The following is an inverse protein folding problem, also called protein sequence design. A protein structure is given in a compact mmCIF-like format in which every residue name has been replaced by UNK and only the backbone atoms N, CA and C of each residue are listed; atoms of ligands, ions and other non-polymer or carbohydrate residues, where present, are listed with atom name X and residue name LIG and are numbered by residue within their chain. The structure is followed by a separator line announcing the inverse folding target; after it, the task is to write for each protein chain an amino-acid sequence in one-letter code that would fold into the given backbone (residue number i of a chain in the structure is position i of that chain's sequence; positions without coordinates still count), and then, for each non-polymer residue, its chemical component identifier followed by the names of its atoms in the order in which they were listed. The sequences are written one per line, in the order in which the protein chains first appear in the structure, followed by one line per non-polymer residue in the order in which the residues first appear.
data_IF_922822982612
#
_entry.id   IF_922822982612
#
_cell.length_a   1.000
_cell.length_b   1.000
_cell.length_c   1.000
_cell.angle_alpha   90.00
_cell.angle_beta   90.00
_cell.angle_gamma   90.00
#
_symmetry.space_group_name_H-M   'P 1'
#
loop_
_entity.id
_entity.type
_entity.pdbx_description
1 polymer ?
#
# COMPACT_ATOMS: atom_id res chain seq x y z
N UNK A 1 -18.26 -8.08 14.68
CA UNK A 1 -17.35 -7.59 15.00
C UNK A 1 -16.36 -8.55 16.14
N UNK A 2 -15.05 -8.70 15.69
CA UNK A 2 -14.54 -9.69 16.38
C UNK A 2 -14.19 -8.27 17.82
N UNK A 3 -13.38 -8.98 18.77
CA UNK A 3 -13.17 -8.25 19.96
C UNK A 3 -11.76 -7.47 19.37
N UNK A 4 -11.70 -6.25 19.56
CA UNK A 4 -10.86 -5.38 19.62
C UNK A 4 -9.42 -4.96 20.28
N UNK A 5 -8.67 -6.20 20.50
CA UNK A 5 -7.33 -6.39 21.33
C UNK A 5 -6.43 -6.93 19.83
N UNK A 6 -5.24 -6.52 20.36
CA UNK A 6 -4.24 -6.95 19.96
C UNK A 6 -4.21 -8.05 19.59
N UNK A 7 -4.34 -9.01 20.96
CA UNK A 7 -4.29 -10.58 20.83
C UNK A 7 -5.22 -10.93 19.72
N UNK A 8 -6.83 -10.34 19.78
CA UNK A 8 -7.75 -11.23 18.69
C UNK A 8 -7.19 -10.84 17.34
N UNK A 9 -7.08 -9.51 16.72
CA UNK A 9 -6.29 -9.43 15.68
C UNK A 9 -5.18 -10.20 15.37
N UNK A 10 -4.16 -10.53 16.15
CA UNK A 10 -2.79 -11.09 15.88
C UNK A 10 -3.08 -12.35 16.02
N UNK A 11 -4.00 -13.34 16.64
CA UNK A 11 -4.81 -14.35 16.05
C UNK A 11 -5.31 -14.46 15.12
N UNK A 12 -6.18 -13.30 14.69
CA UNK A 12 -6.42 -13.53 13.46
C UNK A 12 -5.93 -13.54 12.10
N UNK A 13 -4.72 -12.61 12.27
CA UNK A 13 -3.16 -12.31 11.34
C UNK A 13 -2.29 -13.67 10.86
N UNK A 14 -2.40 -14.51 12.00
CA UNK A 14 -2.08 -15.78 12.25
C UNK A 14 -2.77 -16.75 11.49
N UNK A 15 -4.15 -16.98 11.53
CA UNK A 15 -5.26 -17.61 10.96
C UNK A 15 -5.23 -17.29 9.24
N UNK A 16 -4.96 -16.07 8.81
CA UNK A 16 -5.27 -16.03 7.26
C UNK A 16 -3.50 -15.84 6.76
N UNK A 17 -2.54 -16.36 7.88
CA UNK A 17 -1.51 -16.54 7.23
C UNK A 17 -0.47 -15.38 6.92
N UNK A 18 -0.83 -14.17 7.34
CA UNK A 18 -0.50 -12.75 6.89
C UNK A 18 0.98 -12.81 8.28
N UNK A 19 0.66 -13.44 9.18
CA UNK A 19 2.06 -13.29 10.07
C UNK A 19 2.51 -14.96 10.50
N UNK A 20 3.08 -15.05 10.88
CA UNK A 20 3.74 -16.06 11.79
C UNK A 20 3.30 -16.75 12.75
N UNK A 21 2.88 -17.93 13.30
CA UNK A 21 2.89 -17.76 14.84
C UNK A 21 4.35 -17.46 15.77
N UNK A 22 5.58 -17.23 15.07
CA UNK A 22 6.63 -17.02 16.00
C UNK A 22 6.51 -15.27 15.96
N UNK A 23 6.10 -15.08 15.22
CA UNK A 23 6.02 -13.01 14.87
C UNK A 23 5.07 -12.80 15.55
N UNK A 24 3.53 -13.25 15.67
CA UNK A 24 2.64 -13.26 16.53
C UNK A 24 3.22 -13.29 18.18
N UNK A 25 3.54 -14.64 18.43
CA UNK A 25 4.87 -15.08 20.03
C UNK A 25 5.51 -13.47 20.39
N UNK A 26 6.52 -13.01 19.61
CA UNK A 26 7.09 -12.13 19.65
C UNK A 26 6.10 -10.84 20.30
N UNK A 27 5.23 -10.51 19.28
CA UNK A 27 4.68 -8.99 19.29
C UNK A 27 3.80 -9.33 20.55
N UNK A 28 3.23 -10.18 21.19
CA UNK A 28 2.57 -10.15 22.12
C UNK A 28 3.49 -10.22 23.16
N UNK A 29 4.42 -10.89 22.78
CA UNK A 29 5.68 -10.70 23.87
C UNK A 29 5.83 -9.37 24.90
N UNK A 30 5.85 -8.55 24.09
CA UNK A 30 6.42 -6.66 24.36
C UNK A 30 5.22 -6.41 24.75
N UNK A 31 4.36 -6.73 24.07
CA UNK A 31 2.97 -6.12 23.98
C UNK A 31 2.23 -5.72 25.57
N UNK A 32 2.26 -4.98 26.47
CA UNK A 32 1.77 -4.77 27.68
C UNK A 32 -0.05 -4.22 27.56
N UNK A 33 -0.08 -4.19 26.31
CA UNK A 33 -1.69 -4.00 26.58
C UNK A 33 -2.12 -5.05 25.21
N UNK A 34 -1.74 -5.97 25.03
CA UNK A 34 -2.16 -7.33 24.12
C UNK A 34 -3.78 -7.40 24.85
N UNK A 35 -4.24 -7.47 25.78
CA UNK A 35 -6.00 -7.75 26.16
C UNK A 35 -6.61 -6.67 26.41
N UNK A 36 -5.95 -5.31 26.55
CA UNK A 36 -6.64 -4.01 26.50
C UNK A 36 -7.81 -3.83 25.32
N UNK A 37 -9.26 -3.68 25.49
CA UNK A 37 -9.51 -3.01 24.40
C UNK A 37 -9.02 -1.83 24.09
N UNK A 38 -8.70 -1.57 22.51
CA UNK A 38 -8.13 -0.69 21.61
C UNK A 38 -9.32 0.29 20.23
N UNK A 39 -8.59 1.02 19.94
CA UNK A 39 -9.75 1.44 18.89
C UNK A 39 -8.99 0.87 17.26
N UNK A 40 -9.72 0.86 16.69
CA UNK A 40 -9.50 0.46 14.93
C UNK A 40 -8.17 1.16 14.49
N UNK A 41 -8.31 2.61 14.65
CA UNK A 41 -6.61 2.95 14.62
C UNK A 41 -5.64 2.67 14.99
N UNK A 42 -5.62 2.63 16.35
CA UNK A 42 -4.79 1.90 17.14
C UNK A 42 -4.29 0.84 16.59
N UNK A 43 -5.21 -0.48 16.21
CA UNK A 43 -4.93 -1.71 15.78
C UNK A 43 -4.58 -1.78 14.36
N UNK A 44 -5.13 -0.73 13.73
CA UNK A 44 -4.55 -0.59 12.26
C UNK A 44 -2.68 0.01 12.04
N UNK A 45 -2.56 0.68 13.64
CA UNK A 45 -1.23 0.84 12.99
C UNK A 45 -0.56 -0.36 13.47
N UNK A 46 -0.84 -1.51 14.05
CA UNK A 46 -0.50 -2.48 14.43
C UNK A 46 0.31 -3.54 13.02
N UNK A 47 -0.92 -3.45 12.19
CA UNK A 47 0.17 -3.94 10.92
C UNK A 47 1.02 -3.21 10.39
N UNK A 48 1.79 -2.35 10.88
CA UNK A 48 2.95 -1.59 9.97
C UNK A 48 3.79 -2.58 10.86
N UNK A 49 3.97 -2.69 12.02
CA UNK A 49 4.83 -3.17 13.01
C UNK A 49 4.84 -4.65 12.59
N UNK A 50 3.72 -5.35 11.95
CA UNK A 50 4.12 -6.37 11.45
C UNK A 50 4.63 -6.58 10.03
N UNK A 51 4.93 -5.67 9.69
CA UNK A 51 5.63 -5.22 8.23
C UNK A 51 4.26 -5.83 7.30
N UNK A 52 3.08 -5.58 7.88
CA UNK A 52 2.12 -5.38 6.43
C UNK A 52 1.53 -4.22 6.32
N UNK A 53 1.99 -3.17 6.30
CA UNK A 53 1.63 -1.70 6.14
C UNK A 53 2.97 -0.70 5.91
N UNK A 54 2.50 0.33 5.41
CA UNK A 54 4.04 1.32 4.85
C UNK A 54 2.43 2.55 6.01
N UNK A 55 3.67 3.42 6.70
CA UNK A 55 2.95 5.24 7.15
C UNK A 55 3.65 5.70 6.15
N UNK A 56 2.82 7.27 5.52
CA UNK A 56 4.07 8.23 4.89
C UNK A 56 3.07 9.50 6.50
N UNK A 57 4.71 10.33 6.57
CA UNK A 57 3.96 11.66 7.49
C UNK A 57 3.41 12.44 6.56
N UNK A 58 2.52 13.20 7.48
CA UNK A 58 1.41 14.34 6.81
C UNK A 58 1.90 15.51 6.99
N UNK A 59 3.21 15.83 8.09
CA UNK A 59 3.64 17.04 8.38
C UNK A 59 5.16 17.36 7.78
N UNK A 60 5.40 18.44 8.28
CA UNK A 60 6.61 18.87 7.00
C UNK A 60 7.67 18.18 7.25
N UNK A 61 8.60 17.96 6.96
CA UNK A 61 9.45 17.06 6.62
C UNK A 61 10.92 17.48 6.96
N UNK A 62 11.91 16.95 7.68
CA UNK A 62 13.33 17.84 7.22
C UNK A 62 14.12 17.67 6.36
N UNK A 63 13.94 16.40 5.92
CA UNK A 63 14.61 15.91 4.42
C UNK A 63 13.28 15.11 3.55
N UNK A 64 12.85 15.64 2.49
CA UNK A 64 11.89 14.93 1.61
C UNK A 64 12.95 13.96 0.89
N UNK A 65 14.10 13.73 0.77
CA UNK A 65 14.75 12.34 0.03
C UNK A 65 14.86 11.04 1.17
N UNK A 66 14.92 11.53 2.77
CA UNK A 66 14.81 10.73 3.68
C UNK A 66 13.88 10.11 3.73
N UNK A 67 12.79 10.96 4.24
CA UNK A 67 11.44 10.25 4.44
C UNK A 67 10.67 9.34 2.74
N UNK A 68 11.18 9.68 1.77
CA UNK A 68 11.21 8.80 0.42
C UNK A 68 11.97 7.20 0.66
N UNK A 69 13.16 7.43 1.08
CA UNK A 69 13.89 6.60 0.96
C UNK A 69 13.06 5.60 2.45
N UNK A 70 12.83 6.16 3.56
CA UNK A 70 11.68 5.24 4.46
C UNK A 70 10.75 4.46 3.98
N UNK A 71 9.94 5.41 3.03
CA UNK A 71 8.34 4.89 2.91
C UNK A 71 8.55 3.67 1.57
N UNK A 72 9.87 4.07 0.88
CA UNK A 72 10.23 3.41 -0.20
C UNK A 72 11.00 1.87 -0.14
N UNK A 73 11.29 2.05 1.43
CA UNK A 73 11.79 0.46 1.53
C UNK A 73 11.03 -0.05 2.68
N UNK A 74 10.51 0.60 3.60
CA UNK A 74 9.31 0.26 4.30
C UNK A 74 8.35 -0.46 3.55
N UNK A 75 7.90 0.34 1.97
CA UNK A 75 7.05 -0.75 1.09
C UNK A 75 7.58 -1.90 0.69
N UNK A 76 8.73 -1.80 0.10
CA UNK A 76 9.21 -3.20 -0.41
C UNK A 76 9.67 -4.32 0.52
N UNK A 77 9.86 -4.06 1.61
CA UNK A 77 10.47 -4.72 2.73
C UNK A 77 8.90 -6.04 3.01
N UNK A 78 7.50 -5.01 2.96
CA UNK A 78 6.17 -5.80 3.09
C UNK A 78 5.96 -6.55 2.05
N UNK A 79 6.79 -6.13 0.58
CA UNK A 79 6.29 -7.26 -0.41
C UNK A 79 7.73 -7.73 -0.53
N UNK A 80 8.38 -8.51 0.56
CA UNK A 80 9.53 -9.01 0.39
C UNK A 80 10.69 -8.51 -1.23
N UNK A 81 10.58 -7.27 -1.78
CA UNK A 81 11.26 -6.69 -2.58
C UNK A 81 12.81 -6.13 -1.57
N UNK A 82 13.83 -5.63 -2.43
CA UNK A 82 14.94 -4.42 -1.83
C UNK A 82 14.98 -2.88 -2.72
N UNK A 83 14.75 -1.95 -2.30
CA UNK A 83 15.21 -0.78 -2.36
C UNK A 83 16.20 -0.42 -2.00
N UNK A 84 17.34 -0.05 -3.08
CA UNK A 84 18.53 0.99 -2.36
C UNK A 84 18.65 2.18 -3.91
N UNK A 85 20.00 2.86 -3.52
CA UNK A 85 19.91 4.25 -4.31
C UNK A 85 19.12 5.19 -4.78
N UNK A 86 18.37 5.16 -3.26
CA UNK A 86 17.23 6.35 -3.53
C UNK A 86 17.78 8.17 -3.33
N UNK A 87 17.70 8.39 -4.64
CA UNK A 87 18.05 10.01 -4.47
C UNK A 87 16.67 11.05 -5.30
N UNK A 88 16.78 11.98 -4.57
CA UNK A 88 15.79 12.87 -5.25
C UNK A 88 16.66 14.56 -6.21
N UNK A 89 15.98 14.00 -7.45
CA UNK A 89 16.51 15.09 -8.29
C UNK A 89 16.07 16.01 -8.75
N UNK A 90 15.48 17.22 -8.30
CA UNK A 90 14.89 18.30 -8.52
C UNK A 90 15.02 18.79 -10.09
N UNK A 91 14.07 19.13 -10.58
CA UNK A 91 14.16 20.30 -11.64
C UNK A 91 15.17 19.35 -12.98
N UNK A 92 14.75 18.23 -12.86
CA UNK A 92 15.33 17.15 -13.94
C UNK A 92 14.90 17.51 -15.36
N UNK A 93 15.87 17.56 -16.30
CA UNK A 93 14.45 17.99 -17.57
C UNK A 93 14.55 16.53 -18.21
N UNK A 94 13.04 16.56 -18.11
CA UNK A 94 12.53 14.91 -18.61
C UNK A 94 11.68 15.36 -19.98
N UNK A 95 11.60 14.68 -21.42
CA UNK A 95 11.34 15.08 -22.85
C UNK A 95 9.62 14.48 -22.25
N UNK A 96 9.06 15.50 -23.16
CA UNK A 96 7.58 15.75 -23.24
C UNK A 96 7.41 14.76 -24.12
N UNK A 97 6.47 13.76 -24.29
CA UNK A 97 5.98 12.99 -25.53
C UNK A 97 5.24 13.19 -26.06
N UNK A 98 3.83 14.62 -25.18
CA UNK A 98 2.93 14.88 -26.31
C UNK A 98 3.16 16.20 -26.88
N UNK A 99 3.97 17.10 -26.41
CA UNK A 99 4.54 18.25 -27.27
C UNK A 99 5.84 17.94 -28.02
N UNK A 100 6.72 17.02 -27.83
CA UNK A 100 8.09 16.90 -28.44
C UNK A 100 9.12 17.74 -28.10
N UNK A 101 9.12 18.00 -26.74
CA UNK A 101 9.64 19.41 -25.79
C UNK A 101 10.46 18.46 -25.17
N UNK A 102 10.88 19.40 -24.08
CA UNK A 102 11.66 19.00 -22.48
C UNK A 102 10.55 19.77 -21.53
N UNK A 103 10.60 19.40 -20.62
CA UNK A 103 10.23 20.21 -19.01
C UNK A 103 10.90 19.58 -17.92
N UNK A 104 10.82 20.34 -17.14
CA UNK A 104 11.49 20.38 -15.42
C UNK A 104 10.44 19.31 -14.74
N UNK A 105 11.32 18.27 -14.14
CA UNK A 105 10.35 17.95 -13.39
C UNK A 105 11.09 17.01 -11.94
N UNK A 106 10.31 17.31 -10.70
CA UNK A 106 11.83 16.64 -9.94
C UNK A 106 11.24 14.58 -9.83
N UNK A 107 12.64 14.07 -9.96
CA UNK A 107 12.26 12.72 -10.12
C UNK A 107 13.05 11.93 -9.25
N UNK A 108 12.27 11.56 -7.79
CA UNK A 108 12.46 10.21 -7.28
C UNK A 108 13.12 8.84 -7.72
N UNK A 109 14.51 9.19 -7.65
CA UNK A 109 15.34 7.47 -8.91
C UNK A 109 16.02 6.63 -7.95
N UNK A 110 15.82 5.46 -7.83
CA UNK A 110 15.81 4.48 -6.87
C UNK A 110 16.26 3.09 -7.45
N UNK A 111 16.48 2.24 -7.12
CA UNK A 111 17.11 0.55 -7.83
C UNK A 111 15.79 -0.45 -6.82
N UNK A 112 15.14 -1.11 -7.54
CA UNK A 112 14.04 -1.87 -7.04
C UNK A 112 14.95 -3.92 -7.31
N UNK A 113 14.57 -4.16 -6.17
CA UNK A 113 15.50 -5.65 -6.50
C UNK A 113 17.30 -5.16 -7.41
N UNK A 114 17.54 -4.15 -7.81
CA UNK A 114 18.76 -3.65 -8.64
C UNK A 114 18.50 -3.29 -9.93
N UNK A 115 17.07 -3.03 -10.25
CA UNK A 115 16.55 -2.47 -11.83
C UNK A 115 16.11 -1.40 -11.35
N UNK A 116 17.01 -0.07 -12.06
CA UNK A 116 16.57 1.54 -12.26
C UNK A 116 14.97 1.19 -12.29
N UNK A 117 14.64 2.55 -11.56
CA UNK A 117 13.69 2.86 -11.27
C UNK A 117 13.46 4.49 -11.84
N UNK A 118 12.37 5.45 -11.63
CA UNK A 118 12.04 6.64 -11.45
C UNK A 118 11.01 6.64 -11.56
N UNK A 119 10.66 7.99 -10.39
CA UNK A 119 9.17 8.34 -10.62
C UNK A 119 9.05 9.91 -10.45
N UNK A 120 8.09 10.54 -11.03
CA UNK A 120 7.94 11.76 -11.07
C UNK A 120 7.14 12.35 -9.94
N UNK A 121 7.38 13.13 -9.21
CA UNK A 121 7.40 13.40 -7.82
C UNK A 121 6.53 14.96 -7.80
N UNK A 122 5.85 15.60 -7.64
CA UNK A 122 5.88 17.15 -7.71
C UNK A 122 5.51 18.03 -6.06
N UNK A 123 6.42 18.67 -5.70
CA UNK A 123 6.16 19.39 -4.34
C UNK A 123 5.80 20.22 -4.57
N UNK A 124 4.82 20.55 -3.83
CA UNK A 124 4.20 21.83 -3.47
C UNK A 124 4.81 22.90 -2.49
N UNK A 125 6.10 22.16 -1.52
CA UNK A 125 6.99 23.05 -0.71
C UNK A 125 8.08 22.03 -0.49
N UNK A 126 9.13 22.41 -0.25
CA UNK A 126 10.47 21.67 0.51
C UNK A 126 10.19 20.69 1.52
N UNK A 127 9.34 20.92 2.18
CA UNK A 127 8.65 19.87 3.22
C UNK A 127 7.50 18.86 2.92
N UNK A 128 7.11 19.15 2.38
CA UNK A 128 5.67 18.46 1.44
C UNK A 128 5.84 17.23 0.45
N UNK A 129 5.79 15.65 1.42
CA UNK A 129 5.69 14.35 -0.16
C UNK A 129 3.82 14.63 -0.70
N UNK A 130 4.87 14.44 -2.02
CA UNK A 130 3.52 14.60 -3.05
C UNK A 130 3.46 12.37 -2.79
N UNK A 131 2.42 12.73 -1.88
CA UNK A 131 1.07 11.65 -1.71
C UNK A 131 0.74 11.37 -2.82
N UNK A 132 0.44 11.87 -3.48
CA UNK A 132 -0.16 11.36 -5.15
C UNK A 132 1.21 10.96 -5.75
N UNK A 133 2.29 11.31 -6.03
CA UNK A 133 2.89 10.29 -6.72
C UNK A 133 3.07 8.94 -5.94
N UNK A 134 2.97 8.86 -4.56
CA UNK A 134 3.01 7.67 -3.83
C UNK A 134 1.75 6.68 -4.09
N UNK A 135 0.64 7.20 -4.47
CA UNK A 135 -0.12 6.51 -4.14
C UNK A 135 -0.50 6.21 -6.04
N UNK A 136 0.18 6.54 -6.98
CA UNK A 136 0.32 6.59 -8.72
C UNK A 136 1.13 5.36 -8.51
N UNK A 137 2.45 5.22 -7.41
CA UNK A 137 3.13 4.33 -7.84
C UNK A 137 3.25 3.49 -7.46
N UNK A 138 2.70 3.12 -6.11
CA UNK A 138 2.90 1.90 -4.94
C UNK A 138 2.41 0.81 -5.27
N UNK A 139 2.02 0.55 -6.71
CA UNK A 139 1.97 -0.48 -7.51
C UNK A 139 3.24 -1.27 -7.87
N UNK A 140 3.74 -0.75 -8.07
CA UNK A 140 5.40 -0.94 -8.75
C UNK A 140 5.96 -1.73 -7.43
N UNK A 141 5.78 -1.31 -6.13
CA UNK A 141 6.29 -2.14 -4.85
C UNK A 141 5.67 -3.33 -4.75
N UNK A 142 4.37 -3.68 -5.51
CA UNK A 142 3.74 -5.04 -5.37
C UNK A 142 4.70 -6.20 -5.50
N UNK A 143 4.73 -7.26 -4.78
CA UNK A 143 5.48 -8.59 -4.78
C UNK A 143 5.63 -9.26 -6.53
N UNK A 144 3.98 -8.90 -7.06
CA UNK A 144 4.21 -9.40 -8.64
C UNK A 144 3.83 -10.70 -8.32
N UNK A 145 4.12 -11.52 -9.47
CA UNK A 145 3.89 -12.93 -9.89
C UNK A 145 2.47 -13.68 -9.69
N UNK A 146 2.92 -14.85 -9.27
CA UNK A 146 1.58 -15.56 -8.69
C UNK A 146 0.85 -14.80 -6.88
N UNK A 147 1.73 -13.84 -6.50
CA UNK A 147 1.41 -12.81 -5.53
C UNK A 147 0.04 -12.21 -5.53
N UNK A 148 -0.87 -12.15 -4.77
CA UNK A 148 -2.20 -11.48 -5.30
C UNK A 148 -1.92 -10.50 -4.36
N UNK A 149 -1.48 -9.87 -3.53
CA UNK A 149 -0.91 -8.77 -2.30
C UNK A 149 -0.80 -7.51 -3.21
N UNK A 150 -1.87 -6.46 -2.50
CA UNK A 150 -1.65 -5.44 -3.30
C UNK A 150 -1.56 -4.00 -2.07
N UNK A 151 -1.78 -2.85 -2.40
CA UNK A 151 -1.61 -1.75 -1.43
C UNK A 151 -2.68 -1.33 -1.56
N UNK A 152 -3.40 -1.46 -0.25
CA UNK A 152 -4.80 -1.13 -0.37
C UNK A 152 -4.81 0.27 0.76
N UNK A 153 -5.12 1.26 0.69
CA UNK A 153 -5.06 2.49 1.24
C UNK A 153 -6.39 2.38 2.65
N UNK A 154 -5.60 3.11 3.54
CA UNK A 154 -5.86 2.80 4.86
C UNK A 154 -6.58 4.27 5.62
N UNK A 155 -7.97 4.63 5.77
CA UNK A 155 -8.72 5.94 5.82
C UNK A 155 -9.56 6.21 5.52
N UNK A 156 -9.84 7.18 6.10
CA UNK A 156 -11.21 7.92 5.72
C UNK A 156 -10.51 9.82 4.87
N UNK A 157 -10.42 9.68 3.49
CA UNK A 157 -10.50 10.71 3.79
C UNK A 157 -9.52 11.92 3.50
N UNK A 158 -10.08 12.10 5.00
CA UNK A 158 -10.16 13.14 5.83
C UNK A 158 -9.45 13.60 7.18
N UNK A 159 -9.58 12.02 7.59
CA UNK A 159 -9.02 11.63 8.82
C UNK A 159 -8.52 10.57 9.61
N UNK A 160 -6.94 10.05 8.70
CA UNK A 160 -6.19 8.86 8.73
C UNK A 160 -5.28 9.35 7.53
N UNK A 161 -4.17 9.50 8.56
CA UNK A 161 -2.67 9.33 7.48
C UNK A 161 -2.69 8.24 6.66
N UNK A 162 -2.53 8.41 5.34
CA UNK A 162 -1.94 8.04 4.02
C UNK A 162 -1.19 6.51 4.59
N UNK A 163 -1.59 5.80 5.01
CA UNK A 163 -1.11 4.06 5.44
C UNK A 163 -2.04 3.23 4.25
N UNK A 164 -1.03 2.91 3.83
CA UNK A 164 -1.01 1.67 2.67
C UNK A 164 -1.24 0.13 3.70
N UNK A 165 -1.88 -0.76 3.54
CA UNK A 165 -1.76 -2.56 3.82
C UNK A 165 -1.84 -3.10 2.92
N UNK A 166 -0.63 -4.23 2.82
CA UNK A 166 0.10 -4.85 1.91
C UNK A 166 -1.02 -6.01 2.35
N UNK A 167 -2.16 -6.49 1.18
CA UNK A 167 -3.02 -7.67 1.72
C UNK A 167 -3.65 -8.25 0.41
N UNK A 168 -4.13 -9.02 0.28
CA UNK A 168 -5.19 -9.62 -1.17
C UNK A 168 -6.28 -8.94 -0.87
N UNK A 169 -6.99 -9.04 -1.65
CA UNK A 169 -8.38 -7.64 -1.76
C UNK A 169 -8.87 -9.33 -0.85
N UNK A 170 -9.49 -10.55 -0.51
CA UNK A 170 -10.03 -10.92 0.51
C UNK A 170 -9.61 -11.05 1.99
N UNK A 171 -8.54 -10.73 2.14
CA UNK A 171 -7.88 -10.49 3.56
C UNK A 171 -8.34 -9.08 3.75
N UNK A 172 -8.10 -8.11 3.02
CA UNK A 172 -8.47 -7.12 3.22
C UNK A 172 -10.04 -6.59 3.81
N UNK A 173 -10.89 -7.64 2.69
CA UNK A 173 -11.95 -7.11 2.95
C UNK A 173 -12.40 -8.00 4.76
N UNK A 174 -11.59 -9.59 4.69
CA UNK A 174 -11.80 -10.06 5.81
C UNK A 174 -11.42 -8.51 7.51
N UNK A 175 -10.31 -8.26 7.14
CA UNK A 175 -10.02 -7.17 8.23
C UNK A 175 -10.93 -6.02 8.24
N UNK A 176 -11.36 -5.57 7.33
CA UNK A 176 -12.61 -4.11 7.36
C UNK A 176 -13.74 -3.81 7.68
N UNK A 177 -14.07 -6.25 7.73
CA UNK A 177 -15.46 -6.12 8.36
C UNK A 177 -15.34 -6.88 9.56
N UNK A 178 -14.39 -7.61 9.73
CA UNK A 178 -14.40 -8.08 11.05
C UNK A 178 -13.85 -7.20 12.37
N UNK A 179 -13.04 -6.01 11.58
CA UNK A 179 -12.74 -5.32 12.73
C UNK A 179 -12.66 -4.09 12.28
N UNK A 180 -13.46 -3.58 11.46
CA UNK A 180 -14.28 -2.14 11.66
C UNK A 180 -12.81 -1.22 10.49
N UNK A 181 -11.81 -2.01 10.10
CA UNK A 181 -11.06 -1.19 9.71
C UNK A 181 -11.13 -0.40 8.16
N UNK A 182 -11.01 1.21 8.33
CA UNK A 182 -11.13 1.66 7.45
C UNK A 182 -10.22 1.57 5.67
N UNK A 183 -10.59 0.52 5.13
CA UNK A 183 -9.74 -0.15 4.15
C UNK A 183 -10.36 0.23 3.05
N UNK A 184 -10.07 0.92 1.75
CA UNK A 184 -10.62 1.43 0.74
C UNK A 184 -10.14 -0.18 -0.05
N UNK A 185 -11.15 -0.88 -0.04
CA UNK A 185 -10.75 -1.92 -1.49
C UNK A 185 -11.44 -2.04 -2.41
N UNK A 186 -10.81 -1.97 -3.79
CA UNK A 186 -11.03 -1.39 -5.39
C UNK A 186 -12.02 -2.76 -5.04
N UNK A 187 -13.48 -3.20 -5.31
CA UNK A 187 -14.59 -3.79 -5.68
C UNK A 187 -14.75 -4.30 -7.06
N UNK A 188 -13.54 -5.44 -7.35
CA UNK A 188 -13.75 -6.00 -8.73
C UNK A 188 -15.18 -5.43 -8.92
N UNK A 189 -15.06 -5.32 -10.55
CA UNK A 189 -16.82 -5.10 -11.10
C UNK A 189 -17.20 -6.21 -11.07
N UNK A 190 -18.41 -6.37 -10.76
CA UNK A 190 -18.86 -7.23 -10.78
C UNK A 190 -19.29 -8.06 -12.07
N UNK A 191 -18.89 -9.34 -12.16
CA UNK A 191 -19.16 -10.23 -13.78
C UNK A 191 -20.21 -9.53 -14.13
N UNK A 192 -20.19 -9.04 -15.52
CA UNK A 192 -22.00 -8.82 -16.06
C UNK A 192 -22.23 -10.03 -16.72
N UNK A 193 -23.29 -10.39 -16.35
CA UNK A 193 -23.81 -11.66 -16.60
C UNK A 193 -23.88 -11.71 -18.46
N UNK A 194 -22.79 -12.55 -18.62
CA UNK A 194 -22.85 -12.76 -19.85
C UNK A 194 -23.83 -12.79 -20.82
N UNK A 195 -24.60 -11.98 -21.61
CA UNK A 195 -26.12 -12.30 -22.32
C UNK A 195 -25.89 -13.48 -23.53
N UNK A 196 -27.06 -13.87 -23.00
CA UNK A 196 -27.34 -15.51 -23.63
C UNK A 196 -27.17 -15.17 -25.38
N UNK A 197 -26.22 -16.17 -25.67
CA UNK A 197 -25.76 -15.83 -27.30
C UNK A 197 -27.14 -15.88 -28.18
N UNK A 198 -27.89 -15.36 -28.85
CA UNK A 198 -28.50 -15.55 -29.63
C UNK A 198 -28.47 -16.82 -30.98
N UNK A 199 -29.42 -17.98 -31.07
CA UNK A 199 -29.21 -18.97 -32.03
C UNK A 199 -28.77 -18.03 -33.39
N UNK A 200 -27.58 -18.70 -34.12
CA UNK A 200 -27.47 -18.08 -35.35
C UNK A 200 -28.88 -18.72 -36.24
N UNK A 201 -29.58 -17.65 -36.71
CA UNK A 201 -30.55 -18.53 -38.03
C UNK A 201 -29.82 -18.80 -39.47
N UNK A 202 -29.83 -20.17 -39.79
CA UNK A 202 -29.14 -20.61 -40.72
C UNK A 202 -29.99 -19.57 -42.11
N UNK A 203 -29.53 -19.01 -42.61
CA UNK A 203 -30.26 -18.59 -43.92
C UNK A 203 -29.74 -19.67 -45.14
N UNK A 204 -30.64 -20.74 -45.22
CA UNK A 204 -30.67 -21.68 -46.23
C UNK A 204 -30.97 -21.34 -47.49
N UNK A 205 -30.56 -21.74 -48.76
CA UNK A 205 -30.40 -21.43 -50.05
C UNK A 205 -31.73 -20.79 -51.02
#
# INVERSE_FOLDING_TARGET
MAEMTLRALTARLVELGLVTPQQAENALASADYADLEQSPVHLVGELIEYGLGVHTDHGDVDSLQEEYEDILTEAAACSGLTVSDVELVESAETADQETGGTHEVDLLRFHLDGEPRAWEVEHLSDEYIDHMALVSHLSDLEPGGDDQRCFHPVGEAEEVPFMYLLATPEHARILRDEFGFPIDVEEAPAEQPTPPSLPRTAHGS
#
